data_IF_396554020231
#
_entry.id   IF_396554020231
#
_cell.length_a   1.000
_cell.length_b   1.000
_cell.length_c   1.000
_cell.angle_alpha   90.00
_cell.angle_beta   90.00
_cell.angle_gamma   90.00
#
_symmetry.space_group_name_H-M   'P 1'
#
loop_
_entity.id
_entity.type
_entity.pdbx_description
1 polymer ?
#
# COMPACT_ATOMS: atom_id res chain seq x y z
N UNK A 1 -4.45 -9.09 5.00
CA UNK A 1 -4.23 -7.41 4.00
C UNK A 1 -4.20 -6.41 5.09
N UNK A 2 -3.44 -6.03 4.45
CA UNK A 2 -2.74 -4.36 5.15
C UNK A 2 -3.08 -3.19 3.86
N UNK A 3 -3.00 -1.97 5.30
CA UNK A 3 -3.22 -1.08 4.22
C UNK A 3 -2.04 -0.34 4.42
N UNK A 4 -1.26 0.41 3.47
CA UNK A 4 -0.16 1.04 3.64
C UNK A 4 -0.02 2.51 2.62
N UNK A 5 -0.26 3.58 3.93
CA UNK A 5 -0.02 4.89 3.50
C UNK A 5 1.66 5.32 2.92
N UNK A 6 2.05 5.68 2.11
CA UNK A 6 3.92 5.99 1.83
C UNK A 6 3.93 7.54 1.06
N UNK A 7 4.80 8.17 1.02
CA UNK A 7 5.03 9.27 0.19
C UNK A 7 5.36 8.58 -0.87
N UNK A 8 4.94 9.44 -2.01
CA UNK A 8 5.46 9.28 -3.54
C UNK A 8 6.07 10.18 -3.86
N UNK A 9 7.37 10.13 -4.98
CA UNK A 9 7.99 11.45 -5.68
C UNK A 9 6.83 11.98 -6.61
N UNK A 10 7.17 13.19 -6.11
CA UNK A 10 6.61 13.49 -7.73
C UNK A 10 7.65 15.11 -8.41
N UNK A 11 7.14 15.61 -9.34
CA UNK A 11 7.88 16.30 -10.75
C UNK A 11 7.00 17.05 -10.55
N UNK A 12 7.35 18.56 -10.61
CA UNK A 12 7.02 19.60 -11.28
C UNK A 12 7.73 20.35 -12.67
N UNK A 13 7.04 20.84 -13.37
CA UNK A 13 7.81 21.98 -14.31
C UNK A 13 8.07 20.86 -15.57
N UNK A 14 8.04 19.52 -15.92
CA UNK A 14 7.71 18.54 -16.72
C UNK A 14 9.38 18.84 -17.65
N UNK A 15 8.95 18.50 -18.74
CA UNK A 15 10.88 18.63 -19.77
C UNK A 15 11.09 20.28 -19.67
N UNK A 16 10.21 21.12 -19.08
CA UNK A 16 10.83 22.82 -19.31
C UNK A 16 11.32 23.14 -17.95
N UNK A 17 11.20 24.55 -17.70
CA UNK A 17 11.23 25.31 -16.84
C UNK A 17 9.96 25.79 -16.10
N UNK A 18 10.39 26.25 -15.25
CA UNK A 18 9.44 26.58 -14.50
C UNK A 18 10.06 27.53 -13.65
N UNK A 19 9.51 28.97 -13.35
CA UNK A 19 9.92 30.39 -12.77
C UNK A 19 9.91 29.69 -11.39
N UNK A 20 10.53 30.95 -10.95
CA UNK A 20 11.61 30.27 -9.39
C UNK A 20 10.55 30.37 -8.23
N UNK A 21 9.67 31.45 -8.66
CA UNK A 21 8.30 31.40 -7.09
C UNK A 21 7.50 30.18 -7.01
N UNK A 22 6.88 29.87 -8.60
CA UNK A 22 5.84 28.82 -8.37
C UNK A 22 6.78 27.76 -8.18
N UNK A 23 8.01 27.39 -8.75
CA UNK A 23 8.88 26.36 -7.78
C UNK A 23 9.03 26.05 -6.39
N UNK A 24 9.17 27.33 -5.94
CA UNK A 24 9.28 27.50 -4.19
C UNK A 24 8.43 27.33 -3.72
N UNK A 25 7.33 27.27 -3.82
CA UNK A 25 5.40 26.99 -3.73
C UNK A 25 5.65 25.33 -3.44
N UNK A 26 6.13 24.52 -4.53
CA UNK A 26 6.43 23.64 -4.66
C UNK A 26 7.15 22.44 -3.94
N UNK A 27 8.39 23.16 -4.02
CA UNK A 27 9.80 22.76 -2.97
C UNK A 27 9.29 23.02 -1.55
N UNK A 28 8.59 23.07 -0.85
CA UNK A 28 8.21 23.54 0.13
C UNK A 28 6.58 23.09 0.38
N UNK A 29 5.94 22.65 -0.76
CA UNK A 29 4.77 21.57 -0.14
C UNK A 29 4.66 20.60 0.06
N UNK A 30 3.68 20.24 0.72
CA UNK A 30 3.81 18.30 1.13
C UNK A 30 3.86 17.43 0.26
N UNK A 31 4.29 16.02 0.09
CA UNK A 31 4.55 15.03 -0.30
C UNK A 31 3.33 14.46 -0.80
N UNK A 32 2.96 13.70 -1.73
CA UNK A 32 1.74 13.44 -1.86
C UNK A 32 1.72 11.67 -0.66
N UNK A 33 0.44 11.77 -1.02
CA UNK A 33 0.64 10.44 0.00
C UNK A 33 -0.65 9.75 -0.51
N UNK A 34 -0.18 8.07 -1.00
CA UNK A 34 -0.67 6.99 -1.63
C UNK A 34 -1.22 6.20 -1.01
N UNK A 35 -2.33 5.85 -0.71
CA UNK A 35 -2.70 4.46 -0.02
C UNK A 35 -2.89 3.36 -1.03
N UNK A 36 -2.32 2.39 -0.39
CA UNK A 36 -2.23 0.77 -1.17
C UNK A 36 -2.78 -0.19 0.01
N UNK A 37 -3.76 -0.69 -0.85
CA UNK A 37 -4.19 -1.97 -0.02
C UNK A 37 -4.03 -3.34 -0.66
N UNK A 38 -3.57 -3.82 -0.11
CA UNK A 38 -3.19 -5.55 -0.77
C UNK A 38 -2.71 -6.78 0.03
N UNK A 39 -2.74 -7.90 -0.43
CA UNK A 39 -2.03 -8.83 0.98
C UNK A 39 -0.85 -8.63 1.12
N UNK A 40 -0.15 -8.69 2.34
CA UNK A 40 0.84 -8.69 2.44
C UNK A 40 1.85 -9.97 2.28
N UNK A 41 2.48 -10.15 0.94
CA UNK A 41 4.00 -11.22 0.61
C UNK A 41 4.46 -10.98 1.71
N UNK A 42 5.38 -10.34 1.90
CA UNK A 42 6.52 -10.37 2.83
C UNK A 42 6.78 -8.36 2.94
N UNK A 43 7.53 -8.72 4.14
CA UNK A 43 8.21 -7.63 5.10
C UNK A 43 9.65 -7.31 4.64
N UNK A 44 10.58 -6.66 3.73
CA UNK A 44 12.23 -7.64 3.70
C UNK A 44 12.91 -6.34 4.82
N UNK A 45 14.27 -6.19 4.49
CA UNK A 45 14.96 -5.37 5.08
C UNK A 45 14.82 -3.92 4.26
N UNK A 46 14.43 -3.99 3.03
CA UNK A 46 14.13 -2.75 2.24
C UNK A 46 12.66 -2.07 1.75
N UNK A 47 11.86 -3.02 1.89
CA UNK A 47 10.33 -3.10 1.35
C UNK A 47 9.44 -3.82 1.91
N UNK A 48 8.27 -3.25 1.98
CA UNK A 48 7.32 -4.67 1.84
C UNK A 48 6.63 -4.70 0.58
N UNK A 49 6.17 -5.83 0.35
CA UNK A 49 5.85 -6.49 -0.86
C UNK A 49 4.03 -6.60 -0.47
N UNK A 50 3.53 -5.91 -1.40
CA UNK A 50 1.74 -6.22 -1.46
C UNK A 50 1.28 -6.76 -2.88
N UNK A 51 0.05 -7.67 -2.56
CA UNK A 51 -0.18 -7.91 -4.09
C UNK A 51 -1.73 -7.20 -4.21
N UNK A 52 -2.54 -7.35 -5.19
CA UNK A 52 -3.98 -7.34 -5.38
C UNK A 52 -4.76 -8.38 -4.94
N UNK A 53 -3.89 -9.96 -5.87
CA UNK A 53 -4.39 -11.01 -6.26
C UNK A 53 -3.65 -12.45 -5.31
N UNK A 54 -4.17 -13.06 -5.20
CA UNK A 54 -3.19 -14.43 -4.78
C UNK A 54 -4.41 -15.53 -5.43
N UNK A 55 -4.00 -16.09 -5.87
CA UNK A 55 -4.45 -17.62 -7.02
C UNK A 55 -3.80 -18.62 -6.02
N UNK A 56 -3.74 -20.17 -6.87
CA UNK A 56 -3.60 -21.38 -6.28
C UNK A 56 -1.99 -21.83 -6.40
N UNK A 57 -1.90 -21.33 -7.56
CA UNK A 57 0.11 -20.98 -7.87
C UNK A 57 0.25 -20.10 -8.59
N UNK A 58 -0.22 -18.86 -8.53
CA UNK A 58 0.29 -17.91 -9.00
C UNK A 58 -0.58 -16.57 -7.78
N UNK A 59 0.22 -15.42 -8.44
CA UNK A 59 0.05 -14.45 -7.27
C UNK A 59 -0.04 -13.02 -8.76
N UNK A 60 -0.79 -11.87 -8.30
CA UNK A 60 -1.00 -10.86 -9.19
C UNK A 60 0.28 -10.12 -8.94
N UNK A 61 -0.45 -8.90 -9.41
CA UNK A 61 0.82 -8.00 -9.86
C UNK A 61 1.60 -7.43 -8.44
N UNK A 62 2.57 -7.48 -8.28
CA UNK A 62 3.41 -7.37 -6.93
C UNK A 62 3.73 -5.69 -6.81
N UNK A 63 3.48 -5.22 -6.01
CA UNK A 63 3.77 -3.74 -5.35
C UNK A 63 4.73 -3.66 -4.40
N UNK A 64 6.46 -3.05 -4.76
CA UNK A 64 7.19 -2.94 -3.42
C UNK A 64 7.42 -1.15 -3.19
N UNK A 65 7.26 -1.28 -1.69
CA UNK A 65 6.63 0.15 -1.38
C UNK A 65 8.20 -0.12 -0.31
N UNK A 66 9.32 0.96 -1.28
CA UNK A 66 10.27 1.00 0.33
C UNK A 66 10.09 1.35 1.49
N UNK A 67 10.77 0.75 2.16
CA UNK A 67 10.48 1.52 3.72
C UNK A 67 10.51 2.83 4.08
N UNK A 68 11.81 3.54 3.64
CA UNK A 68 11.78 4.87 3.82
C UNK A 68 10.95 5.82 3.53
N UNK A 69 9.86 5.44 2.32
CA UNK A 69 8.51 6.23 1.93
C UNK A 69 7.58 5.53 2.91
N UNK A 70 7.30 4.76 3.80
CA UNK A 70 6.15 4.23 4.46
C UNK A 70 5.82 5.23 5.36
N UNK A 71 4.42 5.36 5.26
CA UNK A 71 4.38 6.90 6.59
C UNK A 71 3.44 5.81 7.84
N UNK A 72 2.72 4.81 7.36
CA UNK A 72 1.50 4.23 8.29
C UNK A 72 0.85 3.01 7.67
N UNK A 73 1.03 2.22 8.35
CA UNK A 73 0.85 0.65 7.64
C UNK A 73 -0.54 0.03 8.90
N UNK A 74 -1.55 -0.35 8.20
CA UNK A 74 -2.44 -0.99 9.10
C UNK A 74 -2.96 -2.00 8.83
N UNK A 75 -2.68 -3.14 9.69
CA UNK A 75 -3.15 -4.49 9.35
C UNK A 75 -4.78 -4.60 9.52
N UNK A 76 -5.28 -5.34 8.08
CA UNK A 76 -7.05 -5.24 8.51
C UNK A 76 -7.86 -6.36 8.42
N UNK A 77 -8.58 -6.93 9.52
CA UNK A 77 -8.92 -7.90 10.05
C UNK A 77 -10.27 -7.94 9.11
N UNK A 78 -9.69 -9.17 8.54
CA UNK A 78 -11.09 -10.19 7.88
C UNK A 78 -12.28 -10.57 9.22
N UNK A 79 -13.40 -9.65 8.68
CA UNK A 79 -14.83 -9.81 9.23
C UNK A 79 -15.36 -10.90 9.10
N UNK A 80 -15.55 -11.78 9.93
CA UNK A 80 -16.48 -13.08 10.01
C UNK A 80 -17.71 -13.06 9.67
N UNK A 81 -18.27 -12.78 8.91
CA UNK A 81 -19.43 -12.27 9.51
C UNK A 81 -19.92 -13.32 9.27
N UNK A 82 -20.05 -13.94 9.91
CA UNK A 82 -20.38 -14.65 10.16
C UNK A 82 -21.33 -15.34 9.78
N UNK A 83 -21.88 -14.35 8.91
CA UNK A 83 -22.72 -14.57 7.88
C UNK A 83 -21.61 -14.88 6.49
N UNK A 84 -21.01 -14.82 6.75
CA UNK A 84 -19.65 -15.52 5.87
C UNK A 84 -19.05 -15.61 6.29
N UNK A 85 -19.06 -16.10 7.39
CA UNK A 85 -18.94 -16.73 7.79
C UNK A 85 -18.35 -17.29 8.10
N UNK A 86 -19.02 -17.69 8.35
CA UNK A 86 -18.54 -18.07 8.62
C UNK A 86 -18.69 -19.18 8.13
N UNK A 87 -18.94 -18.73 7.20
CA UNK A 87 -18.15 -19.47 6.33
C UNK A 87 -17.20 -19.40 5.49
N UNK A 88 -16.65 -19.33 5.95
CA UNK A 88 -15.55 -19.30 5.75
C UNK A 88 -14.91 -19.83 6.05
N UNK A 89 -14.97 -20.68 6.83
CA UNK A 89 -14.70 -20.78 7.69
C UNK A 89 -14.05 -21.07 8.15
N UNK A 90 -13.73 -21.14 8.47
CA UNK A 90 -13.32 -21.18 8.92
C UNK A 90 -12.78 -20.96 9.32
N UNK A 91 -12.13 -20.96 9.72
CA UNK A 91 -11.51 -21.36 9.70
C UNK A 91 -11.13 -21.09 11.03
N UNK A 92 -11.09 -21.04 10.81
CA UNK A 92 -10.77 -21.58 11.01
C UNK A 92 -10.27 -20.87 11.74
N UNK A 93 -10.26 -21.33 11.93
CA UNK A 93 -10.31 -21.22 12.43
C UNK A 93 -9.97 -21.18 12.50
N UNK A 94 -10.79 -21.05 12.95
CA UNK A 94 -11.00 -20.79 12.90
C UNK A 94 -10.82 -20.76 13.34
N UNK A 95 -11.25 -20.95 13.77
CA UNK A 95 -11.69 -21.11 13.41
C UNK A 95 -11.16 -20.97 14.00
N UNK A 96 -11.69 -21.40 14.09
CA UNK A 96 -11.72 -20.94 14.19
C UNK A 96 -11.63 -21.37 14.25
#
# INVERSE_FOLDING_TARGET
MVEIWWYDAETCGGPGWVDRDDATDYIYGDLPTIKSVGFLCAITDTHYSITDNVGHNQIGGVTKIPLGMVKEVYYLERTNDDTLNNQFGRRHGEGN
#
